data_IF_098606077498
#
_entry.id   IF_098606077498
#
_cell.length_a   1.000
_cell.length_b   1.000
_cell.length_c   1.000
_cell.angle_alpha   90.00
_cell.angle_beta   90.00
_cell.angle_gamma   90.00
#
_symmetry.space_group_name_H-M   'P 1'
#
loop_
_entity.id
_entity.type
_entity.pdbx_description
1 polymer ?
#
# COMPACT_ATOMS: atom_id res chain seq x y z
N UNK A 1 40.88 43.00 5.42
CA UNK A 1 39.08 42.27 6.45
C UNK A 1 37.64 42.54 5.24
N UNK A 2 38.35 42.44 3.77
CA UNK A 2 37.01 42.57 3.12
C UNK A 2 36.67 41.73 1.91
N UNK A 3 37.81 40.86 2.18
CA UNK A 3 37.48 39.82 0.88
C UNK A 3 36.29 38.24 1.47
N UNK A 4 36.91 38.44 2.76
CA UNK A 4 36.01 37.32 3.75
C UNK A 4 34.86 37.74 3.07
N UNK A 5 34.55 38.88 3.45
CA UNK A 5 32.85 39.23 3.78
C UNK A 5 31.72 39.13 2.53
N UNK A 6 32.96 39.51 1.04
CA UNK A 6 32.34 39.17 0.21
C UNK A 6 31.76 37.92 -0.57
N UNK A 7 32.92 36.95 -0.40
CA UNK A 7 32.46 35.89 -0.59
C UNK A 7 31.47 34.93 0.21
N UNK A 8 31.44 35.18 1.77
CA UNK A 8 30.27 34.84 2.80
C UNK A 8 28.68 35.58 2.00
N UNK A 9 28.68 36.71 1.32
CA UNK A 9 27.60 37.12 0.92
C UNK A 9 26.84 36.67 -0.64
N UNK A 10 28.11 36.16 -1.21
CA UNK A 10 27.88 35.78 -2.23
C UNK A 10 27.39 34.04 -2.21
N UNK A 11 27.86 33.44 -1.49
CA UNK A 11 27.54 31.90 -1.47
C UNK A 11 26.83 32.11 -0.71
N UNK A 12 26.18 33.42 0.73
CA UNK A 12 24.66 33.14 0.92
C UNK A 12 23.21 33.38 0.02
N UNK A 13 23.74 34.62 -0.73
CA UNK A 13 23.00 34.67 -1.82
C UNK A 13 22.05 33.73 -2.53
N UNK A 14 23.43 33.30 -2.94
CA UNK A 14 23.33 31.70 -4.01
C UNK A 14 22.56 30.33 -3.68
N UNK A 15 22.89 30.00 -2.40
CA UNK A 15 22.17 29.30 -1.34
C UNK A 15 20.58 29.91 -0.92
N UNK A 16 20.31 31.07 -0.71
CA UNK A 16 19.24 31.20 -0.65
C UNK A 16 17.95 31.04 -2.23
N UNK A 17 18.70 31.25 -3.35
CA UNK A 17 18.16 31.77 -4.16
C UNK A 17 18.05 30.11 -4.67
N UNK A 18 19.01 29.20 -4.15
CA UNK A 18 18.81 27.50 -4.40
C UNK A 18 17.87 26.77 -3.70
N UNK A 19 18.00 26.85 -2.98
CA UNK A 19 16.81 26.55 -1.85
C UNK A 19 15.16 27.39 -1.54
N UNK A 20 15.24 28.71 -2.34
CA UNK A 20 14.22 28.78 -2.46
C UNK A 20 13.82 28.19 -3.77
N UNK A 21 14.27 28.00 -4.73
CA UNK A 21 14.26 27.56 -6.51
C UNK A 21 13.65 25.58 -5.91
N UNK A 22 14.63 24.81 -5.26
CA UNK A 22 14.36 23.63 -4.46
C UNK A 22 12.59 23.49 -3.97
N UNK A 23 12.38 24.28 -2.86
CA UNK A 23 11.16 24.12 -2.15
C UNK A 23 10.33 24.52 -3.14
N UNK A 24 10.31 25.54 -4.40
CA UNK A 24 9.20 26.10 -5.53
C UNK A 24 8.83 24.70 -6.60
N UNK A 25 10.00 23.90 -6.84
CA UNK A 25 9.80 22.72 -7.54
C UNK A 25 9.50 22.04 -6.75
N UNK A 26 9.70 21.60 -5.16
CA UNK A 26 8.34 20.72 -4.35
C UNK A 26 7.25 20.84 -4.72
N UNK A 27 7.32 22.03 -4.20
CA UNK A 27 5.50 22.58 -4.46
C UNK A 27 5.01 22.87 -5.38
N UNK A 28 5.94 22.54 -7.00
CA UNK A 28 5.08 22.90 -8.02
C UNK A 28 4.75 21.35 -8.73
N UNK A 29 6.04 20.20 -8.14
CA UNK A 29 5.84 18.87 -8.21
C UNK A 29 4.25 18.37 -7.57
N UNK A 30 4.19 19.03 -6.09
CA UNK A 30 3.07 18.61 -5.49
C UNK A 30 1.70 18.86 -5.82
N UNK A 31 1.64 20.05 -6.36
CA UNK A 31 0.73 20.46 -7.51
C UNK A 31 0.10 19.69 -8.24
N UNK A 32 0.96 19.65 -8.69
CA UNK A 32 0.96 18.88 -10.81
C UNK A 32 0.26 17.47 -10.72
N UNK A 33 1.36 16.73 -9.07
CA UNK A 33 0.58 15.32 -8.81
C UNK A 33 -0.80 15.32 -7.80
N UNK A 34 -1.27 16.41 -7.41
CA UNK A 34 -2.83 16.10 -6.83
C UNK A 34 -3.93 16.44 -7.80
N UNK A 35 -3.25 17.70 -9.39
CA UNK A 35 -3.92 18.11 -10.21
C UNK A 35 -4.24 17.06 -10.98
N UNK A 36 -2.98 15.73 -11.53
CA UNK A 36 -2.70 14.74 -12.06
C UNK A 36 -3.78 14.16 -11.36
N UNK A 37 -3.70 13.60 -10.34
CA UNK A 37 -5.14 12.62 -9.12
C UNK A 37 -6.60 13.08 -9.28
N UNK A 38 -6.58 14.40 -9.19
CA UNK A 38 -8.49 14.42 -9.57
C UNK A 38 -8.59 14.22 -10.73
N UNK A 39 -7.82 14.72 -11.72
CA UNK A 39 -7.85 14.56 -13.40
C UNK A 39 -8.05 12.86 -13.75
N UNK A 40 -6.97 12.57 -13.00
CA UNK A 40 -7.27 10.38 -13.06
C UNK A 40 -8.30 9.92 -12.50
N UNK A 41 -8.64 10.37 -11.32
CA UNK A 41 -9.84 10.11 -10.68
C UNK A 41 -11.21 10.15 -11.49
N UNK A 42 -11.06 11.42 -11.54
CA UNK A 42 -12.16 12.51 -12.77
C UNK A 42 -12.79 11.61 -14.31
N UNK A 43 -11.74 11.37 -14.92
CA UNK A 43 -12.17 10.76 -15.94
C UNK A 43 -11.11 9.75 -16.07
N UNK A 44 -11.27 8.87 -15.22
CA UNK A 44 -11.15 7.43 -14.85
C UNK A 44 -12.40 7.21 -14.97
N UNK A 45 -13.07 7.13 -13.90
CA UNK A 45 -14.79 7.12 -13.31
C UNK A 45 -15.03 7.55 -14.47
N UNK A 46 -15.60 8.61 -15.33
CA UNK A 46 -16.01 8.95 -16.53
C UNK A 46 -16.19 7.93 -17.20
N UNK A 47 -14.65 7.28 -17.56
CA UNK A 47 -14.35 6.58 -18.75
C UNK A 47 -15.14 4.88 -18.38
N UNK A 48 -15.12 4.59 -16.82
CA UNK A 48 -15.56 3.14 -16.17
C UNK A 48 -16.98 3.73 -16.47
N UNK A 49 -17.53 4.61 -15.66
CA UNK A 49 -18.73 4.48 -15.41
C UNK A 49 -19.17 4.64 -16.99
N UNK A 50 -19.22 5.18 -18.07
CA UNK A 50 -19.56 5.16 -19.57
C UNK A 50 -20.20 4.38 -20.31
N UNK A 51 -19.62 2.83 -19.49
CA UNK A 51 -20.42 1.66 -19.72
C UNK A 51 -21.37 1.18 -18.98
N UNK A 52 -21.44 1.43 -17.51
CA UNK A 52 -22.21 1.33 -16.94
C UNK A 52 -23.60 1.32 -16.51
N UNK A 53 -24.29 0.67 -17.23
CA UNK A 53 -25.82 0.59 -17.29
C UNK A 53 -26.43 -0.14 -15.96
N UNK A 54 -25.67 -1.14 -15.65
CA UNK A 54 -26.16 -2.21 -14.73
C UNK A 54 -27.09 -2.15 -13.38
N UNK A 55 -26.38 -0.81 -12.53
CA UNK A 55 -26.46 -0.57 -11.19
C UNK A 55 -27.52 0.63 -11.25
N UNK A 56 -28.06 1.22 -11.71
CA UNK A 56 -28.97 2.33 -12.01
C UNK A 56 -30.28 1.84 -11.68
N UNK A 57 -30.86 1.01 -12.19
CA UNK A 57 -32.23 1.40 -12.45
C UNK A 57 -32.65 -0.89 -11.81
N UNK A 58 -32.15 -1.13 -10.95
CA UNK A 58 -33.46 -2.69 -10.49
C UNK A 58 -33.63 -1.80 -9.36
N UNK A 59 -34.93 -1.38 -8.78
CA UNK A 59 -35.48 -0.99 -7.64
C UNK A 59 -35.00 -1.84 -6.74
N UNK A 60 -33.85 -1.48 -5.94
CA UNK A 60 -33.36 -1.57 -4.62
C UNK A 60 -34.83 -0.64 -4.30
N UNK A 61 -35.27 -0.80 -3.12
CA UNK A 61 -36.26 -0.09 -2.01
C UNK A 61 -34.64 0.67 -1.29
N UNK A 62 -35.64 1.85 -1.45
CA UNK A 62 -34.21 3.12 -0.73
C UNK A 62 -34.32 2.82 0.53
N UNK A 63 -33.68 2.02 1.54
CA UNK A 63 -33.66 1.71 2.62
C UNK A 63 -33.49 3.54 3.60
N UNK A 64 -34.12 3.46 4.46
CA UNK A 64 -34.76 4.88 5.21
C UNK A 64 -33.85 4.42 6.66
N UNK A 65 -32.94 5.20 6.81
CA UNK A 65 -32.45 5.47 8.30
C UNK A 65 -33.22 6.38 9.00
N UNK A 66 -33.35 5.52 10.81
CA UNK A 66 -34.04 5.49 11.53
C UNK A 66 -33.65 5.74 12.88
N UNK A 67 -34.82 5.94 13.93
CA UNK A 67 -33.85 5.99 15.45
C UNK A 67 -35.01 5.46 15.71
N UNK A 68 -34.95 3.92 17.11
CA UNK A 68 -36.75 3.75 17.92
C UNK A 68 -36.27 4.18 18.89
N UNK A 69 -37.97 4.89 18.98
CA UNK A 69 -38.45 5.34 20.04
C UNK A 69 -38.76 4.86 20.72
N UNK A 70 -39.65 3.75 21.08
CA UNK A 70 -39.99 2.78 21.55
C UNK A 70 -40.82 1.24 21.28
N UNK A 71 -40.25 0.29 22.22
CA UNK A 71 -40.77 -1.22 21.84
C UNK A 71 -41.81 -1.03 22.10
N UNK A 72 -43.20 -1.70 20.91
CA UNK A 72 -44.34 -1.79 21.34
C UNK A 72 -44.90 -3.21 21.71
N UNK A 73 -44.36 -4.21 21.22
CA UNK A 73 -44.30 -5.60 21.52
C UNK A 73 -43.16 -6.40 21.13
N UNK A 74 -43.34 -7.31 22.09
CA UNK A 74 -42.28 -9.08 21.58
C UNK A 74 -42.94 -10.12 21.92
N UNK A 75 -43.10 -10.97 20.34
CA UNK A 75 -43.33 -11.99 20.73
C UNK A 75 -42.74 -13.04 20.16
N UNK A 76 -42.52 -14.01 20.88
CA UNK A 76 -41.89 -15.32 20.96
C UNK A 76 -42.72 -16.47 20.47
N UNK A 77 -41.76 -17.15 19.22
CA UNK A 77 -42.79 -18.08 18.91
C UNK A 77 -41.58 -19.49 18.52
N UNK A 78 -42.06 -20.34 18.80
CA UNK A 78 -41.45 -22.04 18.55
C UNK A 78 -41.64 -22.55 17.34
N UNK A 79 -41.19 -22.88 16.42
CA UNK A 79 -41.70 -24.05 15.43
C UNK A 79 -41.88 -25.22 15.68
N UNK A 80 -42.30 -26.46 15.49
CA UNK A 80 -42.66 -27.45 15.64
C UNK A 80 -41.19 -28.79 15.79
N UNK A 81 -40.60 -28.04 15.04
CA UNK A 81 -38.53 -28.88 15.22
C UNK A 81 -38.28 -27.97 16.35
N UNK A 82 -39.01 -27.39 17.64
CA UNK A 82 -38.37 -26.76 18.43
C UNK A 82 -37.08 -25.47 18.82
N UNK A 83 -37.00 -24.78 16.95
CA UNK A 83 -36.47 -24.00 16.81
C UNK A 83 -37.56 -23.01 17.46
N UNK A 84 -37.32 -21.47 17.60
CA UNK A 84 -37.91 -20.53 17.48
C UNK A 84 -37.41 -19.41 16.91
N UNK A 85 -37.89 -18.43 17.62
CA UNK A 85 -37.65 -16.79 16.97
C UNK A 85 -38.02 -15.73 18.29
N UNK A 86 -37.98 -14.48 17.88
CA UNK A 86 -38.64 -13.35 18.28
C UNK A 86 -39.35 -12.41 17.22
N UNK A 87 -40.32 -11.68 17.04
CA UNK A 87 -40.85 -11.06 16.20
C UNK A 87 -41.25 -9.44 17.60
N UNK A 88 -40.29 -8.39 16.83
CA UNK A 88 -40.21 -7.47 17.86
C UNK A 88 -41.15 -5.90 17.25
N UNK A 89 -41.94 -5.58 17.49
CA UNK A 89 -42.43 -4.53 17.00
C UNK A 89 -41.81 -3.10 17.66
N UNK A 90 -41.46 -2.47 16.93
CA UNK A 90 -41.20 -1.14 17.40
C UNK A 90 -41.61 0.02 16.89
N UNK A 91 -41.46 1.82 17.35
CA UNK A 91 -42.05 2.51 16.89
C UNK A 91 -40.44 3.18 16.53
N UNK A 92 -40.87 4.10 15.29
CA UNK A 92 -39.35 4.65 14.68
C UNK A 92 -39.74 5.90 14.20
N UNK A 93 -38.55 6.82 14.47
CA UNK A 93 -38.41 8.10 13.84
C UNK A 93 -37.96 8.05 12.66
N UNK A 94 -38.18 8.57 11.44
CA UNK A 94 -37.26 8.65 10.32
C UNK A 94 -36.96 9.34 10.49
N UNK A 95 -35.03 9.68 10.26
CA UNK A 95 -34.36 10.59 9.90
C UNK A 95 -34.80 11.23 8.84
N UNK A 96 -34.69 11.41 7.87
CA UNK A 96 -35.76 11.84 6.41
C UNK A 96 -36.73 12.66 5.95
N UNK A 97 -37.64 11.94 6.86
CA UNK A 97 -39.08 12.61 6.75
C UNK A 97 -39.50 13.43 8.11
N UNK A 98 -38.67 12.90 9.10
CA UNK A 98 -39.05 13.01 10.54
C UNK A 98 -40.41 12.57 11.06
N UNK A 99 -41.18 10.84 10.27
CA UNK A 99 -42.46 10.82 10.26
C UNK A 99 -42.05 9.71 11.55
N UNK A 100 -42.96 9.60 12.15
CA UNK A 100 -43.14 8.23 13.12
C UNK A 100 -43.67 7.27 12.55
N UNK A 101 -43.32 5.77 12.74
CA UNK A 101 -43.44 4.70 12.29
C UNK A 101 -43.44 3.32 12.76
N UNK A 102 -44.41 2.66 12.28
CA UNK A 102 -43.99 0.96 13.02
C UNK A 102 -43.46 -0.01 12.31
N UNK A 103 -42.13 -0.37 12.58
CA UNK A 103 -41.78 -1.11 12.25
C UNK A 103 -41.43 -2.83 12.97
N UNK A 104 -41.22 -3.49 12.16
CA UNK A 104 -40.76 -4.89 12.79
C UNK A 104 -39.44 -5.45 12.24
N UNK A 105 -39.01 -6.56 14.01
CA UNK A 105 -37.57 -7.04 13.48
C UNK A 105 -38.11 -8.40 13.60
N UNK A 106 -38.10 -9.43 13.03
CA UNK A 106 -37.89 -10.84 13.03
C UNK A 106 -36.62 -11.34 13.87
N UNK A 107 -36.20 -12.16 14.74
CA UNK A 107 -34.81 -12.81 14.70
C UNK A 107 -35.26 -14.36 14.62
N UNK A 108 -34.77 -14.69 14.20
CA UNK A 108 -35.05 -16.31 14.00
C UNK A 108 -33.96 -17.05 13.99
N UNK A 109 -34.43 -18.18 15.05
CA UNK A 109 -32.81 -19.51 14.94
C UNK A 109 -33.02 -20.13 13.86
N UNK A 110 -33.39 -19.67 12.61
CA UNK A 110 -33.46 -20.20 11.86
C UNK A 110 -31.92 -19.71 10.71
N UNK A 111 -32.25 -18.21 11.59
CA UNK A 111 -30.76 -17.30 10.54
C UNK A 111 -29.68 -17.23 11.13
N UNK A 112 -28.70 -17.67 9.82
CA UNK A 112 -27.07 -18.29 10.13
C UNK A 112 -26.65 -17.09 11.17
N UNK A 113 -27.27 -16.12 11.48
CA UNK A 113 -26.50 -15.16 12.46
C UNK A 113 -27.55 -14.66 12.76
N UNK A 114 -27.39 -14.74 14.38
CA UNK A 114 -28.56 -13.93 15.76
C UNK A 114 -28.39 -12.65 15.58
N UNK A 115 -29.39 -12.28 15.18
CA UNK A 115 -29.45 -10.58 15.01
C UNK A 115 -29.71 -10.31 16.61
N UNK A 116 -28.83 -9.23 17.06
CA UNK A 116 -29.16 -8.78 18.57
C UNK A 116 -30.76 -8.02 18.39
N UNK A 117 -31.73 -8.28 18.75
CA UNK A 117 -32.78 -7.97 19.33
C UNK A 117 -32.39 -5.93 19.56
N UNK A 118 -33.28 -5.54 18.84
CA UNK A 118 -33.50 -3.74 18.89
C UNK A 118 -33.59 -3.23 20.46
N UNK A 119 -33.03 -2.28 20.61
CA UNK A 119 -33.80 -1.57 21.65
C UNK A 119 -33.84 -0.11 21.55
N UNK A 120 -34.41 0.35 22.30
CA UNK A 120 -34.68 2.37 22.25
C UNK A 120 -33.79 2.61 22.15
N UNK A 121 -33.42 3.72 21.39
CA UNK A 121 -32.66 4.10 20.98
C UNK A 121 -31.55 4.36 20.01
N UNK A 122 -31.45 2.73 19.50
CA UNK A 122 -31.02 2.13 18.28
C UNK A 122 -31.25 2.76 17.39
N UNK A 123 -30.11 3.10 15.96
CA UNK A 123 -30.23 3.94 15.06
C UNK A 123 -30.17 2.41 13.77
N UNK A 124 -30.96 2.38 12.92
CA UNK A 124 -31.27 1.59 12.32
C UNK A 124 -31.63 1.67 10.82
N UNK A 125 -31.58 0.83 9.87
CA UNK A 125 -31.81 1.15 8.67
C UNK A 125 -33.35 0.20 8.46
N UNK A 126 -34.19 0.73 7.74
CA UNK A 126 -35.56 0.09 7.60
C UNK A 126 -35.48 0.13 6.18
N UNK A 127 -36.09 -0.80 5.60
CA UNK A 127 -37.02 -1.16 4.46
C UNK A 127 -38.47 -1.29 4.02
N UNK A 128 -39.08 -0.76 3.60
CA UNK A 128 -40.46 -0.68 3.13
C UNK A 128 -41.21 -1.87 2.00
N UNK A 129 -41.71 -3.15 2.72
CA UNK A 129 -42.25 -3.89 2.09
C UNK A 129 -44.17 -3.98 1.76
N UNK A 130 -44.48 -3.50 0.54
CA UNK A 130 -45.90 -3.44 0.65
C UNK A 130 -46.57 -4.60 1.32
N UNK A 131 -46.01 -5.92 1.73
CA UNK A 131 -46.83 -6.82 2.33
C UNK A 131 -46.82 -6.86 3.31
N UNK A 132 -45.49 -6.32 4.26
CA UNK A 132 -44.92 -6.70 5.41
C UNK A 132 -44.86 -5.08 6.70
N UNK A 133 -45.08 -3.95 5.64
CA UNK A 133 -44.54 -2.66 5.87
C UNK A 133 -43.16 -2.28 6.44
N UNK A 134 -42.85 -1.36 6.84
CA UNK A 134 -41.61 -1.14 7.60
C UNK A 134 -41.04 -2.47 8.12
N UNK A 135 -39.41 -2.91 7.80
CA UNK A 135 -38.89 -3.68 8.14
C UNK A 135 -37.07 -3.61 8.47
N UNK A 136 -36.99 -3.79 9.47
CA UNK A 136 -35.47 -3.79 10.01
C UNK A 136 -34.51 -4.61 9.09
N UNK A 137 -33.68 -3.69 8.46
CA UNK A 137 -32.61 -4.29 7.44
C UNK A 137 -31.25 -4.05 8.25
N UNK A 138 -30.86 -3.46 8.73
CA UNK A 138 -29.73 -3.76 9.56
C UNK A 138 -29.40 -2.02 10.18
N UNK A 139 -28.40 -2.63 11.74
CA UNK A 139 -27.84 -1.53 12.17
C UNK A 139 -27.24 -0.04 11.61
N UNK A 140 -27.12 0.60 11.66
CA UNK A 140 -26.30 2.05 11.36
C UNK A 140 -25.05 1.95 12.21
N UNK A 141 -23.77 1.54 11.79
CA UNK A 141 -22.70 1.45 12.23
C UNK A 141 -21.79 2.43 11.96
N UNK A 142 -22.09 3.09 10.91
CA UNK A 142 -21.31 4.14 9.62
C UNK A 142 -21.00 5.56 11.31
N UNK A 143 -21.64 5.61 11.99
CA UNK A 143 -21.41 6.97 12.70
C UNK A 143 -20.33 6.84 13.90
N UNK A 144 -20.21 5.25 14.42
CA UNK A 144 -19.16 4.78 15.21
C UNK A 144 -18.03 4.59 14.17
N UNK A 145 -17.56 4.01 13.33
CA UNK A 145 -17.04 4.03 12.09
C UNK A 145 -16.21 5.40 12.11
N UNK A 146 -16.84 6.39 11.56
CA UNK A 146 -16.89 7.54 11.57
C UNK A 146 -16.02 8.51 12.62
N UNK A 147 -16.11 8.01 13.94
CA UNK A 147 -15.29 8.12 14.87
C UNK A 147 -14.25 7.90 14.81
N UNK A 148 -14.41 6.34 14.85
CA UNK A 148 -12.56 5.72 14.69
C UNK A 148 -11.96 6.51 13.62
N UNK A 149 -12.60 6.55 12.68
CA UNK A 149 -11.81 7.13 11.73
C UNK A 149 -11.41 8.22 11.79
N UNK A 150 -11.45 9.51 12.37
CA UNK A 150 -11.25 10.60 12.45
C UNK A 150 -10.48 10.34 13.91
N UNK A 151 -10.62 9.32 14.95
CA UNK A 151 -9.49 9.44 15.48
C UNK A 151 -8.16 8.72 15.24
N UNK A 152 -8.05 8.39 13.80
CA UNK A 152 -7.36 7.17 13.35
C UNK A 152 -6.02 8.53 12.56
N UNK A 153 -7.34 9.77 11.93
CA UNK A 153 -7.01 10.77 11.27
C UNK A 153 -6.15 11.63 11.99
N UNK A 154 -6.58 12.10 13.28
CA UNK A 154 -5.85 13.13 14.22
C UNK A 154 -4.90 12.25 14.81
N UNK A 155 -4.83 10.99 14.59
CA UNK A 155 -3.15 10.57 15.52
C UNK A 155 -2.45 10.41 14.16
N UNK A 156 -2.66 10.56 13.13
CA UNK A 156 -1.81 9.84 11.77
C UNK A 156 -0.71 12.39 11.44
N UNK A 157 -2.03 12.44 11.79
CA UNK A 157 -1.63 14.35 11.90
C UNK A 157 -0.66 14.53 13.10
N UNK A 158 -1.47 13.98 14.24
CA UNK A 158 -0.20 14.03 15.73
C UNK A 158 1.11 13.62 15.46
N UNK A 159 1.21 12.25 15.24
CA UNK A 159 2.46 11.82 14.92
C UNK A 159 3.37 12.22 13.80
N UNK A 160 2.31 12.54 13.04
CA UNK A 160 3.20 12.54 11.29
C UNK A 160 3.21 13.80 10.94
N UNK A 161 2.64 14.94 11.43
CA UNK A 161 2.43 16.14 10.98
C UNK A 161 2.32 16.91 9.91
N UNK A 162 3.40 17.43 9.00
CA UNK A 162 3.40 17.46 7.07
C UNK A 162 3.54 16.26 6.68
N UNK A 163 4.13 15.06 7.19
CA UNK A 163 4.41 13.98 6.24
C UNK A 163 2.59 13.02 6.60
N UNK A 164 1.98 13.49 7.32
CA UNK A 164 0.85 12.44 7.78
C UNK A 164 -0.19 13.76 7.26
N UNK A 165 -0.39 14.43 7.45
CA UNK A 165 -0.82 15.41 5.95
C UNK A 165 -0.96 14.87 4.84
N UNK A 166 0.00 14.55 4.18
CA UNK A 166 0.07 14.25 2.82
C UNK A 166 0.01 12.73 2.98
N UNK A 167 0.10 11.82 3.97
CA UNK A 167 -0.14 10.54 4.16
C UNK A 167 -1.83 10.41 4.20
N UNK A 168 -2.18 11.35 4.59
CA UNK A 168 -4.18 11.44 4.74
C UNK A 168 -4.51 11.42 2.93
N UNK A 169 -3.98 12.52 2.61
CA UNK A 169 -3.81 12.32 1.02
C UNK A 169 -3.85 11.98 0.28
N UNK A 170 -2.93 11.14 0.61
CA UNK A 170 -2.29 10.25 -0.51
C UNK A 170 -3.28 8.79 -0.47
N UNK A 171 -3.59 8.45 0.87
CA UNK A 171 -4.94 7.39 1.34
C UNK A 171 -5.82 7.40 0.68
N UNK A 172 -6.33 8.92 0.64
CA UNK A 172 -7.63 8.94 0.12
C UNK A 172 -7.54 8.69 -1.29
N UNK A 173 -6.97 9.55 -1.86
CA UNK A 173 -6.48 9.19 -3.58
C UNK A 173 -6.65 7.53 -4.00
N UNK A 174 -5.44 6.95 -3.10
CA UNK A 174 -5.57 5.69 -3.18
C UNK A 174 -7.22 4.80 -2.93
N UNK A 175 -7.61 5.11 -2.13
CA UNK A 175 -8.92 4.81 -1.68
C UNK A 175 -10.46 5.47 -2.70
N UNK A 176 -10.11 6.48 -3.26
CA UNK A 176 -11.14 7.22 -4.35
C UNK A 176 -10.47 6.27 -5.91
N UNK A 177 -9.48 5.67 -6.14
CA UNK A 177 -8.91 5.57 -7.59
C UNK A 177 -9.39 3.79 -7.64
N UNK A 178 -8.95 3.39 -6.21
CA UNK A 178 -9.74 1.52 -6.37
C UNK A 178 -11.24 1.49 -6.29
N UNK A 179 -11.71 2.81 -5.54
CA UNK A 179 -13.56 2.83 -5.20
C UNK A 179 -14.12 2.99 -6.49
N UNK A 180 -13.50 4.59 -6.89
CA UNK A 180 -14.19 5.16 -8.09
C UNK A 180 -13.79 4.92 -9.60
N UNK A 181 -12.36 4.30 -9.56
CA UNK A 181 -12.41 3.95 -11.17
C UNK A 181 -11.93 2.44 -11.27
N UNK A 182 -11.53 1.41 -10.39
CA UNK A 182 -10.86 0.09 -10.68
C UNK A 182 -12.28 -0.28 -10.20
N UNK A 183 -12.95 0.10 -9.41
CA UNK A 183 -14.46 -1.31 -9.15
C UNK A 183 -15.29 -0.79 -10.12
N UNK A 184 -15.45 0.21 -10.78
CA UNK A 184 -16.28 0.30 -11.96
C UNK A 184 -15.42 -0.08 -13.23
N UNK A 185 -14.61 -0.09 -13.30
CA UNK A 185 -13.61 -0.64 -14.55
C UNK A 185 -13.91 -2.24 -14.65
N UNK A 186 -14.05 -3.19 -13.37
CA UNK A 186 -13.73 -4.80 -12.94
C UNK A 186 -15.12 -5.11 -13.76
N UNK A 187 -16.74 -3.90 -13.25
CA UNK A 187 -18.13 -4.08 -13.42
C UNK A 187 -17.97 -4.17 -14.88
N UNK A 188 -17.82 -2.95 -15.63
CA UNK A 188 -18.21 -2.81 -16.69
C UNK A 188 -17.58 -3.36 -17.87
N UNK A 189 -16.67 -4.88 -17.40
CA UNK A 189 -16.20 -6.17 -17.83
C UNK A 189 -14.82 -5.16 -18.58
N UNK A 190 -13.96 -4.38 -18.50
CA UNK A 190 -12.99 -3.85 -19.01
C UNK A 190 -11.54 -4.70 -18.46
N UNK A 191 -10.72 -4.88 -19.41
CA UNK A 191 -9.56 -5.66 -18.87
C UNK A 191 -8.38 -5.52 -17.33
N UNK A 192 -8.98 -6.12 -16.77
CA UNK A 192 -8.56 -6.22 -15.32
C UNK A 192 -7.15 -5.94 -15.17
N UNK A 193 -6.62 -7.03 -15.65
CA UNK A 193 -4.94 -7.16 -15.57
C UNK A 193 -4.50 -5.52 -16.05
N UNK A 194 -4.60 -4.76 -17.38
CA UNK A 194 -4.27 -3.96 -17.14
C UNK A 194 -4.46 -2.80 -16.11
N UNK A 195 -6.12 -2.35 -15.62
CA UNK A 195 -6.60 -2.07 -14.98
C UNK A 195 -6.14 -1.55 -13.35
N UNK A 196 -5.59 -3.23 -13.18
CA UNK A 196 -5.24 -3.20 -11.82
C UNK A 196 -3.12 -2.91 -11.88
N UNK A 197 -2.34 -3.50 -12.73
CA UNK A 197 -0.89 -2.80 -13.06
C UNK A 197 -1.50 -1.73 -13.19
N UNK A 198 -2.24 -0.78 -13.72
CA UNK A 198 -2.56 0.42 -13.87
C UNK A 198 -2.69 1.38 -12.64
N UNK A 199 -3.38 0.96 -11.70
CA UNK A 199 -3.85 1.44 -10.20
C UNK A 199 -2.66 1.31 -9.36
N UNK A 200 -2.19 -0.24 -9.56
CA UNK A 200 -0.22 -0.06 -8.82
C UNK A 200 0.66 0.83 -9.40
N UNK A 201 0.31 1.06 -10.55
CA UNK A 201 1.68 1.93 -11.34
C UNK A 201 1.26 3.49 -10.15
N UNK A 202 -0.07 3.59 -11.01
CA UNK A 202 -0.79 5.24 -10.06
C UNK A 202 -0.83 5.62 -8.94
N UNK A 203 -0.69 4.31 -7.76
CA UNK A 203 -0.33 4.50 -6.49
C UNK A 203 0.36 4.47 -6.04
N UNK A 204 1.68 3.55 -6.57
CA UNK A 204 3.25 4.26 -6.10
C UNK A 204 3.70 5.02 -6.95
N UNK A 205 3.65 5.94 -7.89
CA UNK A 205 3.93 7.25 -7.80
C UNK A 205 3.35 7.95 -7.13
N UNK A 206 2.01 8.86 -7.33
CA UNK A 206 1.54 9.70 -6.78
C UNK A 206 1.76 9.28 -4.72
N UNK A 207 1.65 8.06 -4.32
CA UNK A 207 1.81 8.32 -2.92
C UNK A 207 3.21 8.71 -2.59
N UNK A 208 4.24 7.89 -3.41
CA UNK A 208 5.35 8.23 -2.89
C UNK A 208 6.15 10.04 -3.24
N UNK A 209 5.70 10.49 -4.32
CA UNK A 209 5.78 11.86 -4.80
C UNK A 209 4.92 12.52 -3.62
N UNK A 210 3.74 12.40 -3.20
CA UNK A 210 2.99 13.30 -2.07
C UNK A 210 3.97 13.19 -0.58
N UNK A 211 4.22 11.90 -0.69
CA UNK A 211 4.75 12.05 0.67
C UNK A 211 6.15 12.46 0.90
N UNK A 212 6.90 12.16 -0.29
CA UNK A 212 8.46 11.95 0.05
C UNK A 212 8.75 13.79 -0.80
N UNK A 213 8.02 13.52 -1.76
CA UNK A 213 8.71 14.86 -2.56
C UNK A 213 9.45 14.12 -4.03
N UNK A 214 9.54 15.15 -5.13
CA UNK A 214 10.48 14.72 -6.30
C UNK A 214 11.74 14.38 -5.82
N UNK A 215 12.64 13.47 -5.72
CA UNK A 215 14.21 13.04 -5.30
C UNK A 215 14.32 11.66 -5.21
N UNK A 216 15.50 12.16 -5.71
CA UNK A 216 16.77 10.75 -6.04
C UNK A 216 15.81 9.24 -5.36
N UNK A 217 15.26 9.30 -3.73
CA UNK A 217 15.54 8.29 -2.89
C UNK A 217 13.96 8.26 -3.37
N UNK A 218 12.97 8.73 -3.97
CA UNK A 218 11.84 8.73 -4.51
C UNK A 218 11.56 8.00 -5.70
N UNK A 219 13.11 8.49 -6.78
CA UNK A 219 12.60 7.48 -7.74
C UNK A 219 13.16 6.03 -7.64
N UNK A 220 14.63 6.00 -7.04
CA UNK A 220 14.96 4.89 -6.29
C UNK A 220 13.72 3.50 -6.04
N UNK A 221 12.86 4.33 -4.65
CA UNK A 221 11.72 3.66 -4.17
C UNK A 221 10.58 3.08 -4.92
N UNK A 222 10.32 4.46 -6.12
CA UNK A 222 9.13 3.66 -7.43
C UNK A 222 9.59 2.56 -8.08
N UNK A 223 11.13 2.55 -8.28
CA UNK A 223 11.77 1.83 -9.05
C UNK A 223 11.56 0.17 -9.28
N UNK A 224 12.26 0.35 -7.74
CA UNK A 224 12.25 -0.85 -6.67
C UNK A 224 11.06 -1.43 -6.44
N UNK A 225 10.07 -0.60 -6.13
CA UNK A 225 8.61 -1.12 -6.06
C UNK A 225 7.80 -1.68 -7.46
N UNK A 226 8.43 -1.22 -8.24
CA UNK A 226 7.78 -1.43 -9.80
C UNK A 226 8.45 -3.23 -9.85
N UNK A 227 9.45 -3.14 -9.78
CA UNK A 227 10.39 -4.27 -9.68
C UNK A 227 9.89 -5.76 -9.09
N UNK A 228 9.47 -5.18 -7.76
CA UNK A 228 8.30 -5.98 -6.67
C UNK A 228 7.49 -6.53 -7.22
N UNK A 229 6.74 -5.56 -7.85
CA UNK A 229 4.75 -5.89 -8.25
C UNK A 229 4.77 -6.55 -9.44
N UNK A 230 6.03 -6.27 -10.29
CA UNK A 230 5.52 -6.78 -11.91
C UNK A 230 6.36 -8.67 -11.49
N UNK A 231 7.37 -8.27 -10.30
CA UNK A 231 7.78 -10.16 -10.61
C UNK A 231 6.72 -10.67 -9.79
N UNK A 232 5.63 -10.54 -8.44
CA UNK A 232 4.32 -10.49 -8.18
C UNK A 232 3.33 -11.17 -9.00
N UNK A 233 3.34 -10.02 -9.91
CA UNK A 233 2.12 -10.39 -11.04
C UNK A 233 2.54 -11.50 -12.02
N UNK A 234 3.63 -11.18 -12.09
CA UNK A 234 4.48 -12.33 -13.32
C UNK A 234 4.22 -14.14 -12.24
N UNK A 235 4.96 -13.68 -11.12
CA UNK A 235 4.17 -15.33 -10.65
C UNK A 235 2.92 -15.54 -10.46
N UNK A 236 2.22 -14.77 -10.03
CA UNK A 236 0.54 -14.82 -9.53
C UNK A 236 -0.14 -15.42 -11.15
N UNK A 237 0.22 -14.90 -12.32
CA UNK A 237 0.18 -15.26 -13.82
C UNK A 237 0.68 -16.77 -13.84
N UNK A 238 1.63 -16.98 -13.56
CA UNK A 238 2.00 -18.41 -14.06
C UNK A 238 1.15 -19.11 -12.80
N UNK A 239 1.52 -18.75 -11.68
CA UNK A 239 0.96 -19.88 -10.78
C UNK A 239 -0.84 -20.13 -10.53
N UNK A 240 -1.38 -19.26 -11.01
CA UNK A 240 -3.10 -19.71 -11.35
C UNK A 240 -2.90 -20.58 -12.22
N UNK A 241 -2.34 -20.97 -13.76
CA UNK A 241 -2.14 -21.18 -14.20
C UNK A 241 -2.08 -22.85 -14.13
N UNK A 242 -0.67 -22.95 -13.48
CA UNK A 242 -0.18 -23.77 -12.82
C UNK A 242 -1.16 -25.22 -11.81
N UNK A 243 -1.92 -24.19 -10.87
CA UNK A 243 -2.61 -24.24 -10.13
C UNK A 243 -4.37 -24.84 -10.56
N UNK A 244 -4.57 -24.77 -11.68
CA UNK A 244 -5.88 -25.36 -12.47
C UNK A 244 -6.87 -24.45 -11.89
N UNK A 245 -6.45 -22.89 -11.19
CA UNK A 245 -7.45 -22.05 -10.53
C UNK A 245 -8.72 -22.29 -11.59
N UNK A 246 -9.93 -21.90 -10.75
CA UNK A 246 -10.70 -21.39 -11.85
C UNK A 246 -11.11 -20.40 -11.24
N UNK A 247 -10.69 -19.58 -10.49
CA UNK A 247 -10.99 -18.35 -9.47
C UNK A 247 -12.82 -18.56 -9.11
N UNK A 248 -13.61 -19.52 -9.01
CA UNK A 248 -14.65 -19.58 -7.75
C UNK A 248 -14.23 -20.22 -6.89
N UNK A 249 -14.00 -19.43 -6.06
CA UNK A 249 -13.60 -19.58 -4.32
C UNK A 249 -14.81 -19.72 -3.21
N UNK A 250 -15.74 -19.00 -3.82
CA UNK A 250 -16.53 -18.96 -2.48
C UNK A 250 -18.27 -18.63 -3.76
N UNK A 251 -19.62 -18.56 -2.80
CA UNK A 251 -20.55 -18.17 -3.56
C UNK A 251 -21.28 -17.05 -4.35
N UNK A 252 -20.12 -16.26 -3.33
CA UNK A 252 -19.95 -14.61 -3.94
C UNK A 252 -18.93 -14.42 -5.31
N UNK A 253 -18.09 -15.06 -5.44
CA UNK A 253 -17.24 -15.33 -6.71
C UNK A 253 -18.08 -16.00 -7.48
N UNK A 254 -18.77 -16.90 -7.64
CA UNK A 254 -19.95 -17.59 -8.45
C UNK A 254 -20.97 -16.85 -8.67
N UNK A 255 -21.78 -15.70 -8.08
CA UNK A 255 -22.91 -14.61 -8.10
C UNK A 255 -22.15 -13.45 -8.95
N UNK A 256 -21.21 -13.20 -8.57
CA UNK A 256 -20.21 -12.21 -9.80
C UNK A 256 -20.03 -12.81 -11.53
N UNK A 257 -20.22 -14.08 -11.62
CA UNK A 257 -20.42 -14.42 -13.16
C UNK A 257 -21.17 -14.30 -13.69
N UNK A 258 -22.81 -14.02 -12.81
CA UNK A 258 -24.51 -13.74 -13.59
C UNK A 258 -24.55 -12.07 -13.69
N UNK A 259 -23.52 -11.48 -12.49
CA UNK A 259 -24.03 -10.10 -12.93
C UNK A 259 -23.82 -9.47 -14.35
N UNK A 260 -23.27 -9.81 -15.16
CA UNK A 260 -23.10 -8.74 -16.46
C UNK A 260 -22.79 -10.53 -17.90
N UNK A 261 -24.32 -11.01 -17.82
CA UNK A 261 -24.11 -11.89 -19.01
C UNK A 261 -23.03 -11.91 -20.44
N UNK A 262 -23.29 -10.33 -21.18
CA UNK A 262 -22.78 -10.38 -21.94
C UNK A 262 -21.09 -10.07 -22.27
N UNK A 263 -21.08 -9.70 -20.73
CA UNK A 263 -19.09 -9.39 -20.72
C UNK A 263 -19.20 -10.18 -19.29
N UNK A 264 -18.96 -11.44 -19.12
CA UNK A 264 -18.36 -12.27 -17.77
C UNK A 264 -17.66 -11.52 -16.66
N UNK A 265 -17.32 -11.15 -15.83
CA UNK A 265 -16.22 -10.99 -14.65
C UNK A 265 -15.04 -11.64 -15.29
N UNK A 266 -14.10 -11.93 -15.35
CA UNK A 266 -12.74 -12.42 -15.36
C UNK A 266 -12.64 -12.73 -13.78
N UNK A 267 -12.82 -13.20 -13.39
CA UNK A 267 -12.67 -14.43 -11.72
C UNK A 267 -11.03 -14.39 -11.26
N UNK A 268 -10.34 -15.12 -11.98
CA UNK A 268 -8.83 -15.19 -12.45
C UNK A 268 -8.33 -13.71 -12.00
N UNK A 269 -8.50 -13.01 -12.95
CA UNK A 269 -8.15 -11.51 -12.74
C UNK A 269 -7.90 -10.76 -11.30
N UNK A 270 -9.37 -11.07 -11.41
CA UNK A 270 -9.73 -10.48 -9.68
C UNK A 270 -8.45 -10.77 -8.79
N UNK A 271 -8.81 -12.41 -8.76
CA UNK A 271 -7.74 -13.14 -7.86
C UNK A 271 -6.59 -12.65 -8.26
N UNK A 272 -5.82 -12.17 -9.54
CA UNK A 272 -4.48 -11.45 -9.90
C UNK A 272 -4.48 -10.30 -9.15
N UNK A 273 -5.54 -9.25 -9.40
CA UNK A 273 -5.62 -7.60 -8.95
C UNK A 273 -5.84 -7.47 -7.55
N UNK A 274 -5.93 -8.46 -6.31
CA UNK A 274 -6.51 -8.56 -5.27
C UNK A 274 -4.57 -9.07 -5.14
N UNK A 275 -4.13 -10.05 -5.33
CA UNK A 275 -2.94 -10.16 -5.15
C UNK A 275 -1.60 -9.41 -5.46
N UNK A 276 -1.59 -8.42 -6.63
CA UNK A 276 -0.66 -7.45 -6.63
C UNK A 276 -1.17 -6.35 -5.80
N UNK A 277 -2.60 -5.38 -5.73
CA UNK A 277 -2.87 -4.68 -4.73
C UNK A 277 -2.24 -4.94 -3.76
N UNK A 278 -2.74 -5.87 -2.91
CA UNK A 278 -2.27 -6.43 -1.52
C UNK A 278 -1.06 -6.40 -1.26
N UNK A 279 0.22 -7.02 -2.07
CA UNK A 279 1.41 -7.01 -1.79
C UNK A 279 2.17 -5.51 -2.08
N UNK A 280 1.58 -4.80 -3.36
CA UNK A 280 1.98 -3.22 -3.13
C UNK A 280 2.20 -2.42 -2.29
N UNK A 281 1.62 -2.34 -0.94
CA UNK A 281 1.85 -1.53 0.29
C UNK A 281 2.88 -2.38 1.30
N UNK A 282 3.26 -3.24 1.42
CA UNK A 282 4.28 -3.90 2.40
C UNK A 282 5.94 -3.74 1.01
N UNK A 283 5.66 -3.89 -0.37
CA UNK A 283 6.86 -4.12 -1.30
C UNK A 283 7.05 -2.45 -1.24
N UNK A 284 6.35 -1.10 -1.09
CA UNK A 284 6.38 -0.29 -1.21
C UNK A 284 7.34 0.60 0.19
N UNK A 285 6.71 0.03 1.54
CA UNK A 285 7.23 0.29 2.53
C UNK A 285 8.96 -0.30 2.40
N UNK A 286 8.95 -1.53 1.69
CA UNK A 286 10.31 -2.43 1.95
C UNK A 286 11.41 -1.36 0.87
N UNK A 287 11.22 -1.05 -0.05
CA UNK A 287 11.58 -0.12 -0.94
C UNK A 287 11.80 1.62 -0.49
N UNK A 288 11.03 1.79 0.56
CA UNK A 288 10.84 3.54 1.06
C UNK A 288 12.17 3.36 1.69
N UNK A 289 11.87 2.60 2.59
CA UNK A 289 12.66 2.21 4.02
C UNK A 289 14.28 1.74 3.70
N UNK A 290 14.26 0.94 2.64
CA UNK A 290 15.59 0.15 2.06
C UNK A 290 16.41 2.05 1.16
N UNK A 291 15.49 2.40 0.56
CA UNK A 291 16.23 3.57 -0.21
C UNK A 291 16.51 4.93 0.46
N UNK A 292 15.60 4.93 2.02
CA UNK A 292 16.23 6.00 2.31
C UNK A 292 17.12 5.68 3.43
N UNK A 293 17.33 4.27 3.87
CA UNK A 293 18.45 4.30 4.73
C UNK A 293 20.05 4.05 3.74
N UNK A 294 19.81 3.78 2.95
CA UNK A 294 20.78 3.84 1.61
C UNK A 294 20.79 4.73 1.15
N UNK A 295 20.34 5.94 1.00
CA UNK A 295 20.59 7.19 1.19
C UNK A 295 21.01 8.12 1.66
N UNK A 296 20.99 7.94 3.17
CA UNK A 296 21.31 8.87 4.02
C UNK A 296 23.15 8.18 4.68
N UNK A 297 22.63 6.72 4.29
CA UNK A 297 24.32 6.12 4.78
C UNK A 297 25.46 6.48 2.99
N UNK A 298 24.75 7.12 1.94
CA UNK A 298 25.39 7.34 0.99
C UNK A 298 25.99 8.75 1.76
N UNK A 299 24.92 9.33 2.06
CA UNK A 299 25.70 10.90 2.42
C UNK A 299 26.62 11.06 3.72
N UNK A 300 26.46 10.36 4.70
CA UNK A 300 27.07 10.18 5.68
C UNK A 300 28.40 9.68 5.37
N UNK A 301 28.47 8.97 4.48
CA UNK A 301 29.96 8.13 3.71
C UNK A 301 30.02 8.17 2.56
N UNK A 302 30.54 9.54 1.71
CA UNK A 302 30.53 10.24 0.29
C UNK A 302 31.18 8.96 -0.60
N UNK A 303 32.31 8.84 0.07
CA UNK A 303 32.97 7.62 -0.23
C UNK A 303 32.78 5.83 -0.69
N UNK A 304 32.00 5.49 0.15
CA UNK A 304 31.32 4.28 0.47
C UNK A 304 31.17 3.99 -1.58
N UNK A 305 31.47 2.72 -2.47
CA UNK A 305 31.48 1.99 -3.29
C UNK A 305 29.96 1.63 -3.75
N UNK A 306 29.97 1.65 -4.92
CA UNK A 306 28.17 0.99 -5.40
C UNK A 306 28.40 -0.60 -5.06
N UNK A 307 29.34 -1.28 -5.07
CA UNK A 307 29.29 -3.05 -4.61
C UNK A 307 29.37 -2.55 -2.58
N UNK A 308 29.90 -1.62 -1.63
CA UNK A 308 29.27 -1.67 -0.41
C UNK A 308 28.27 -1.12 -0.47
N UNK A 309 27.75 -0.67 -1.05
CA UNK A 309 26.20 0.50 -0.97
C UNK A 309 25.39 -0.92 -0.71
N UNK A 310 25.63 -1.72 -1.88
CA UNK A 310 24.45 -2.78 -2.42
C UNK A 310 24.67 -3.85 -1.25
N UNK A 311 25.91 -4.74 -0.80
CA UNK A 311 26.18 -5.08 0.38
C UNK A 311 25.68 -4.86 1.16
N UNK A 312 26.01 -3.46 1.88
CA UNK A 312 25.40 -2.67 3.18
C UNK A 312 23.42 -2.70 3.03
N UNK A 313 23.19 -2.57 2.19
CA UNK A 313 21.45 -2.40 1.51
C UNK A 313 20.96 -3.92 1.78
N UNK A 314 21.66 -5.07 1.43
CA UNK A 314 21.50 -6.42 1.69
C UNK A 314 21.69 -7.03 2.86
N UNK A 315 22.30 -6.43 4.13
CA UNK A 315 22.28 -6.81 5.18
C UNK A 315 21.24 -5.82 5.76
N UNK A 316 20.89 -4.87 5.91
CA UNK A 316 19.82 -3.93 6.22
C UNK A 316 18.42 -4.61 5.98
N UNK A 317 18.38 -4.96 4.35
CA UNK A 317 16.91 -5.69 4.12
C UNK A 317 16.56 -7.00 4.42
N UNK A 318 17.85 -7.86 5.04
CA UNK A 318 17.64 -9.00 5.29
C UNK A 318 16.96 -9.13 6.82
N UNK A 319 17.48 -7.51 7.78
CA UNK A 319 16.73 -7.51 9.14
C UNK A 319 15.02 -7.02 9.08
N UNK A 320 14.95 -6.34 7.89
CA UNK A 320 13.74 -6.45 7.17
C UNK A 320 12.43 -7.55 6.98
N UNK A 321 13.36 -8.08 6.44
CA UNK A 321 12.80 -9.18 5.64
C UNK A 321 11.93 -10.14 6.63
N UNK A 322 12.77 -10.73 7.40
CA UNK A 322 11.82 -11.82 8.46
C UNK A 322 10.80 -11.20 8.78
N UNK A 323 10.72 -9.85 9.46
CA UNK A 323 9.49 -9.17 10.08
C UNK A 323 8.40 -9.08 9.23
N UNK A 324 8.78 -8.51 7.75
CA UNK A 324 7.65 -8.07 6.90
C UNK A 324 7.26 -9.03 6.33
N UNK A 325 7.48 -10.01 5.95
CA UNK A 325 7.40 -11.25 5.22
C UNK A 325 6.08 -12.00 5.96
N UNK A 326 6.44 -12.11 7.17
CA UNK A 326 5.82 -12.55 8.29
C UNK A 326 4.79 -12.08 8.71
N UNK A 327 5.03 -10.55 8.83
CA UNK A 327 3.09 -9.65 9.20
C UNK A 327 2.64 -10.01 8.12
N UNK A 328 3.03 -10.10 6.82
CA UNK A 328 2.04 -9.90 5.35
C UNK A 328 1.35 -11.50 5.42
N UNK A 329 2.32 -12.51 5.51
CA UNK A 329 1.69 -13.86 5.87
C UNK A 329 0.42 -14.07 7.07
N UNK A 330 0.49 -13.49 8.32
CA UNK A 330 -0.18 -13.22 9.42
C UNK A 330 -1.29 -12.59 9.20
N UNK A 331 -1.30 -11.20 8.52
CA UNK A 331 -2.62 -10.60 7.73
C UNK A 331 -3.17 -11.02 7.01
N UNK A 332 -2.46 -12.04 6.27
CA UNK A 332 -3.60 -13.23 5.30
C UNK A 332 -4.31 -14.02 6.47
N UNK A 333 -3.43 -14.87 6.93
CA UNK A 333 -4.01 -15.97 7.77
C UNK A 333 -5.20 -15.27 9.01
N UNK A 334 -4.94 -13.78 9.29
CA UNK A 334 -5.72 -13.06 10.03
C UNK A 334 -7.46 -13.16 9.07
N UNK A 335 -7.10 -12.52 8.16
CA UNK A 335 -8.33 -12.01 7.42
C UNK A 335 -9.58 -13.26 7.31
N UNK A 336 -8.69 -14.25 6.68
CA UNK A 336 -9.00 -15.96 6.44
C UNK A 336 -9.63 -16.52 7.43
N UNK A 337 -9.53 -16.34 8.37
CA UNK A 337 -9.28 -17.10 10.02
C UNK A 337 -10.78 -18.43 10.01
N UNK A 338 -11.97 -17.00 9.82
CA UNK A 338 -13.09 -17.73 10.09
C UNK A 338 -13.36 -18.69 8.76
N UNK A 339 -12.90 -18.74 7.84
CA UNK A 339 -13.07 -19.79 6.88
C UNK A 339 -12.39 -20.51 6.66
N UNK A 340 -11.32 -20.18 6.57
CA UNK A 340 -10.24 -20.99 7.25
C UNK A 340 -10.98 -22.15 8.82
N UNK A 341 -11.40 -21.78 9.59
CA UNK A 341 -11.97 -22.69 10.76
C UNK A 341 -12.98 -23.53 10.00
N UNK A 342 -13.80 -22.90 9.63
CA UNK A 342 -14.83 -23.45 8.74
C UNK A 342 -14.50 -24.66 8.17
N UNK A 343 -13.89 -24.40 6.97
CA UNK A 343 -13.42 -25.63 6.08
C UNK A 343 -12.52 -26.38 6.86
N UNK A 344 -11.53 -26.24 7.80
CA UNK A 344 -11.17 -27.52 8.62
C UNK A 344 -11.88 -28.06 9.70
N UNK A 345 -12.77 -27.54 10.28
CA UNK A 345 -14.37 -28.55 10.37
C UNK A 345 -15.10 -29.38 9.80
N UNK A 346 -15.22 -29.00 8.82
CA UNK A 346 -16.10 -29.65 7.10
C UNK A 346 -14.98 -30.85 6.64
N UNK A 347 -13.75 -31.00 6.47
CA UNK A 347 -13.18 -31.48 5.92
C UNK A 347 -12.59 -33.30 6.35
N UNK A 348 -12.64 -33.84 6.40
CA UNK A 348 -12.39 -34.97 7.11
C UNK A 348 -10.64 -35.11 6.38
N UNK A 349 -9.74 -34.59 5.39
CA UNK A 349 -8.89 -34.76 4.93
C UNK A 349 -8.00 -33.63 5.04
N UNK A 350 -6.35 -33.67 5.32
CA UNK A 350 -5.67 -32.49 5.17
C UNK A 350 -5.56 -32.09 3.52
N UNK A 351 -5.28 -33.18 3.00
CA UNK A 351 -5.24 -33.24 1.51
C UNK A 351 -5.96 -32.54 1.16
N UNK A 352 -6.96 -33.04 1.31
CA UNK A 352 -8.56 -32.40 0.51
C UNK A 352 -8.77 -30.70 1.02
N UNK A 353 -8.40 -30.33 2.23
CA UNK A 353 -8.34 -29.18 2.78
C UNK A 353 -7.16 -28.24 2.05
N UNK A 354 -6.25 -28.87 1.91
CA UNK A 354 -4.96 -28.13 0.98
C UNK A 354 -5.38 -27.86 -0.49
N UNK A 355 -6.59 -28.72 -0.82
CA UNK A 355 -6.43 -28.41 -2.62
C UNK A 355 -7.84 -27.51 -2.65
N UNK A 356 -8.39 -27.11 -1.49
CA UNK A 356 -9.68 -26.44 -1.51
C UNK A 356 -9.33 -25.23 -2.55
N UNK A 357 -9.98 -24.83 -3.34
CA UNK A 357 -9.54 -23.82 -4.19
C UNK A 357 -9.10 -22.30 -3.30
N UNK A 358 -10.54 -22.19 -2.12
CA UNK A 358 -10.30 -20.96 -1.55
C UNK A 358 -8.97 -21.04 -0.69
N UNK A 359 -8.50 -21.99 -0.17
CA UNK A 359 -7.43 -22.34 0.87
C UNK A 359 -5.82 -21.91 -0.18
N UNK A 360 -6.40 -22.75 -1.42
CA UNK A 360 -5.23 -22.28 -2.61
C UNK A 360 -5.05 -20.63 -2.87
N UNK A 361 -5.94 -20.33 -2.87
CA UNK A 361 -5.66 -18.92 -3.80
C UNK A 361 -5.01 -18.10 -2.18
N UNK A 362 -5.69 -18.10 -1.15
CA UNK A 362 -4.82 -17.89 0.28
C UNK A 362 -3.22 -17.79 0.09
N UNK A 363 -3.23 -18.99 0.39
CA UNK A 363 -2.06 -19.53 0.41
C UNK A 363 -0.81 -18.83 -0.89
N UNK A 364 -1.43 -18.85 -2.07
CA UNK A 364 -1.20 -18.18 -3.10
C UNK A 364 -0.57 -16.51 -2.88
N UNK A 365 -1.99 -16.06 -2.37
CA UNK A 365 -1.41 -14.81 -2.00
C UNK A 365 -0.71 -14.40 -1.25
N UNK A 366 -0.40 -14.87 0.23
CA UNK A 366 0.79 -15.05 1.13
C UNK A 366 2.10 -15.42 0.78
N UNK A 367 1.82 -16.61 -0.46
CA UNK A 367 3.35 -17.00 -1.04
C UNK A 367 4.13 -15.51 -1.58
N UNK A 368 3.07 -15.24 -2.93
CA UNK A 368 3.46 -14.54 -3.94
C UNK A 368 3.89 -13.59 -3.38
N UNK A 369 2.68 -12.62 -1.97
CA UNK A 369 3.39 -11.04 -1.95
C UNK A 369 4.36 -11.32 -0.92
N UNK A 370 5.03 -12.47 -0.67
CA UNK A 370 6.32 -12.49 0.54
C UNK A 370 7.47 -12.70 -0.41
N UNK A 371 7.06 -13.38 -1.66
CA UNK A 371 8.34 -13.69 -2.30
C UNK A 371 8.29 -12.22 -3.27
N UNK A 372 7.62 -11.24 -3.32
CA UNK A 372 7.62 -9.92 -4.00
C UNK A 372 8.50 -8.89 -2.70
N UNK A 373 8.06 -8.83 -1.80
CA UNK A 373 8.99 -8.53 -1.02
C UNK A 373 10.21 -8.61 -0.89
N UNK A 374 11.06 -9.93 -0.77
CA UNK A 374 11.89 -10.48 -0.98
C UNK A 374 12.54 -10.19 -2.00
N UNK A 375 12.10 -10.23 -3.13
CA UNK A 375 12.84 -9.65 -4.39
C UNK A 375 13.06 -7.92 -4.62
N UNK A 376 11.97 -7.36 -3.90
CA UNK A 376 11.89 -6.16 -3.85
C UNK A 376 13.70 -5.69 -3.26
N UNK A 377 13.95 -6.42 -2.08
CA UNK A 377 15.05 -5.92 -1.30
C UNK A 377 16.47 -5.90 -2.59
N UNK A 378 16.61 -7.12 -3.13
CA UNK A 378 18.40 -6.77 -3.82
C UNK A 378 17.89 -6.28 -5.01
N UNK A 379 16.44 -6.21 -5.82
CA UNK A 379 16.38 -4.67 -6.86
C UNK A 379 16.53 -3.49 -6.33
N UNK A 380 16.12 -3.20 -5.02
CA UNK A 380 15.82 -1.78 -4.75
C UNK A 380 17.61 -1.57 -4.17
N UNK A 381 18.20 -2.06 -3.78
CA UNK A 381 19.80 -2.18 -3.25
C UNK A 381 20.92 -2.23 -4.61
N UNK A 382 20.28 -2.92 -5.54
CA UNK A 382 20.95 -2.46 -7.24
C UNK A 382 20.33 -1.15 -7.59
N UNK A 383 19.38 -0.60 -7.84
CA UNK A 383 18.57 0.50 -8.04
C UNK A 383 19.43 1.39 -7.51
N UNK A 384 19.39 1.51 -6.03
CA UNK A 384 20.13 2.43 -5.31
C UNK A 384 21.80 2.51 -5.26
N UNK A 385 22.51 1.80 -5.68
CA UNK A 385 23.85 1.51 -5.70
C UNK A 385 23.98 1.89 -7.64
N UNK A 386 23.22 1.74 -8.34
CA UNK A 386 23.33 2.70 -9.44
C UNK A 386 23.16 4.10 -9.21
N UNK A 387 22.03 4.52 -8.56
CA UNK A 387 21.40 6.30 -8.88
C UNK A 387 22.52 6.79 -7.83
N UNK A 388 22.57 6.48 -6.58
CA UNK A 388 23.61 6.56 -5.80
C UNK A 388 24.68 6.99 -6.09
N UNK A 389 25.56 6.12 -7.40
CA UNK A 389 27.22 6.17 -6.99
C UNK A 389 27.30 8.09 -7.86
N UNK A 390 26.67 8.75 -8.54
CA UNK A 390 26.62 10.40 -9.09
C UNK A 390 25.96 11.28 -7.84
N UNK A 391 25.42 10.36 -6.56
CA UNK A 391 24.46 11.32 -5.87
C UNK A 391 25.69 13.08 -5.35
N UNK A 392 25.12 14.19 -5.39
CA UNK A 392 25.99 14.77 -5.15
C UNK A 392 25.20 15.45 -3.77
N UNK A 393 26.25 15.90 -3.21
CA UNK A 393 26.18 16.11 -1.29
C UNK A 393 25.05 17.16 -1.04
N UNK A 394 24.95 17.76 -1.98
CA UNK A 394 23.76 19.36 -2.02
C UNK A 394 22.27 18.56 -2.74
N UNK A 395 22.17 17.38 -2.83
CA UNK A 395 20.63 16.48 -3.20
C UNK A 395 20.28 16.17 -1.54
N UNK A 396 19.27 16.94 -1.32
CA UNK A 396 18.05 16.70 -0.37
C UNK A 396 18.23 17.61 0.79
N UNK A 397 17.24 17.77 1.53
CA UNK A 397 16.95 18.19 2.64
C UNK A 397 17.23 17.90 3.92
N UNK A 398 19.23 17.69 4.34
CA UNK A 398 19.58 17.92 5.35
C UNK A 398 20.08 18.80 5.45
N UNK A 399 19.74 19.47 6.28
CA UNK A 399 20.32 20.54 7.00
C UNK A 399 21.96 20.37 6.78
N UNK A 400 22.75 20.55 5.58
CA UNK A 400 24.07 20.85 5.45
C UNK A 400 24.85 21.53 6.58
N UNK A 401 25.49 20.32 7.25
CA UNK A 401 26.46 21.16 7.78
C UNK A 401 28.24 21.35 6.91
N UNK A 402 28.14 22.26 6.51
CA UNK A 402 29.11 22.83 5.78
C UNK A 402 30.56 22.10 6.04
N UNK A 403 30.75 22.62 7.21
CA UNK A 403 31.79 22.48 7.87
C UNK A 403 32.42 21.35 8.11
N UNK A 404 31.47 20.39 8.47
CA UNK A 404 32.08 18.53 8.65
C UNK A 404 32.42 18.21 7.01
N UNK A 405 31.12 18.44 6.15
CA UNK A 405 31.72 18.76 4.62
C UNK A 405 32.74 18.88 4.28
N UNK A 406 33.47 20.10 4.92
CA UNK A 406 34.74 20.29 4.39
C UNK A 406 35.85 19.66 5.30
N UNK A 407 35.47 19.48 6.27
CA UNK A 407 36.45 19.01 6.91
C UNK A 407 36.64 17.33 6.31
N UNK A 408 35.43 16.87 5.80
CA UNK A 408 35.34 15.65 5.01
C UNK A 408 36.30 15.19 3.82
N UNK A 409 36.12 16.38 3.27
CA UNK A 409 36.72 16.59 1.70
C UNK A 409 38.40 16.57 2.21
N UNK A 410 38.65 17.45 3.15
CA UNK A 410 40.17 17.72 3.12
C UNK A 410 40.64 16.55 4.13
N UNK A 411 40.12 15.74 4.63
CA UNK A 411 40.72 14.40 5.07
C UNK A 411 40.84 13.37 3.60
N UNK A 412 39.55 13.38 2.73
CA UNK A 412 39.76 12.47 1.81
C UNK A 412 40.82 13.08 0.71
N UNK A 413 41.13 14.68 0.85
CA UNK A 413 42.29 15.05 -0.09
C UNK A 413 43.32 14.22 0.69
N UNK A 414 43.44 15.08 1.49
CA UNK A 414 45.09 14.07 2.52
C UNK A 414 44.91 13.41 2.81
N UNK A 415 43.87 11.51 2.83
CA UNK A 415 44.58 10.41 2.55
C UNK A 415 44.42 9.76 0.83
N UNK A 416 44.29 10.97 -0.33
CA UNK A 416 44.71 10.42 -1.36
C UNK A 416 46.08 10.75 -1.69
N UNK A 417 46.62 11.85 -0.65
CA UNK A 417 47.91 12.37 -1.65
C UNK A 417 48.85 10.98 -0.55
N UNK A 418 48.38 10.75 0.71
CA UNK A 418 49.34 10.15 1.59
C UNK A 418 49.02 8.88 0.98
N UNK A 419 48.15 8.32 0.25
CA UNK A 419 48.05 6.64 -0.93
C UNK A 419 49.04 6.71 -2.15
N UNK A 420 48.83 8.26 -2.38
CA UNK A 420 49.85 8.39 -3.61
C UNK A 420 51.34 8.11 -3.09
N UNK A 421 51.50 9.16 -2.03
CA UNK A 421 53.01 9.34 -1.38
C UNK A 421 53.27 7.94 -1.59
N UNK A 422 52.91 6.87 -0.68
CA UNK A 422 53.10 5.59 -0.07
C UNK A 422 53.00 4.72 -1.37
N UNK A 423 52.25 4.86 -2.46
CA UNK A 423 52.52 4.39 -4.02
C UNK A 423 54.01 4.85 -4.04
N UNK A 424 54.52 5.87 -4.34
CA UNK A 424 55.75 6.19 -5.27
C UNK A 424 56.66 6.11 -4.58
N UNK A 425 56.79 5.89 -2.89
CA UNK A 425 58.07 5.05 -1.78
C UNK A 425 57.90 4.03 -2.04
N UNK A 426 56.91 2.77 -1.93
CA UNK A 426 56.67 1.28 -2.60
C UNK A 426 57.65 1.27 -4.04
N UNK A 427 57.63 2.14 -5.16
CA UNK A 427 58.15 1.70 -6.40
C UNK A 427 59.15 2.42 -6.54
N UNK A 428 59.83 3.35 -5.09
CA UNK A 428 61.50 3.68 -5.27
C UNK A 428 61.84 2.39 -4.44
N UNK A 429 61.52 1.69 -3.79
CA UNK A 429 62.17 1.11 -3.04
C UNK A 429 62.52 -0.59 -4.00
N UNK A 430 61.28 -0.85 -4.63
CA UNK A 430 60.91 -1.58 -5.47
C UNK A 430 62.25 -1.66 -6.85
N UNK A 431 62.12 -0.11 -6.89
CA UNK A 431 63.39 0.33 -8.28
C UNK A 431 64.73 0.00 -7.17
N UNK A 432 64.88 0.48 -6.18
CA UNK A 432 66.55 0.14 -5.48
C UNK A 432 66.88 -1.13 -5.08
N UNK A 433 65.92 -1.97 -4.76
CA UNK A 433 65.94 -3.47 -4.44
C UNK A 433 66.17 -4.39 -5.91
N UNK A 434 66.09 -3.79 -6.50
CA UNK A 434 66.22 -4.38 -7.96
C UNK A 434 67.14 -3.37 -8.29
N UNK A 435 68.05 -2.98 -8.05
CA UNK A 435 69.15 -1.73 -8.32
C UNK A 435 70.37 -2.96 -7.93
N UNK A 436 70.08 -3.27 -6.27
CA UNK A 436 71.02 -3.55 -5.41
C UNK A 436 70.92 -5.33 -6.00
N UNK A 437 69.84 -5.99 -6.23
CA UNK A 437 70.02 -7.27 -7.08
C UNK A 437 70.72 -7.43 -7.88
N UNK A 438 70.87 -6.32 -8.72
CA UNK A 438 71.62 -6.50 -10.36
C UNK A 438 73.11 -5.88 -9.83
N UNK A 439 73.72 -5.12 -9.04
CA UNK A 439 74.73 -4.75 -8.56
C UNK A 439 75.63 -6.29 -7.76
N UNK A 440 74.94 -6.94 -7.09
CA UNK A 440 75.60 -7.80 -6.64
C UNK A 440 75.60 -8.92 -7.27
N UNK A 441 74.40 -9.45 -8.36
CA UNK A 441 74.50 -10.58 -9.84
C UNK A 441 75.68 -10.05 -10.76
N UNK A 442 76.28 -8.77 -10.79
CA UNK A 442 77.87 -8.32 -11.33
C UNK A 442 78.65 -8.94 -10.67
N UNK A 443 78.85 -8.98 -9.49
CA UNK A 443 80.08 -8.93 -8.68
C UNK A 443 80.23 -10.87 -8.85
N UNK A 444 79.90 -11.87 -9.23
CA UNK A 444 80.17 -13.13 -9.45
C UNK A 444 80.36 -13.14 -10.82
#
# INVERSE_FOLDING_TARGET
MTIFGICDTITRNEKEVFVLSYKTKNIIVYIAVVIFSILFCYFGNKYTMANYKLLNNQGVDATHPGVITEITNEQDYTYQNGLGGSKISFKCTLKDTGEEIEGTQVVDDYDPVPYRKVTKGDKILLDYDDTNGWQFTEYIRTDALLVLGAIFLIALLFFGRTKGLNTIISLGFTCIAIFAVFIPAVISGQNIYLWSVGICAYTIIMTLLIVNGPNTKTLTSCIGCFGGVVLAGVLTFFMTKILALTGVVDESSYSLTTVNPDHPIDLLAIIFAAIIIGAMGAVMDVAMSLSSSLHELKLKVMSISPKELFKSGMVIGRDMMGTMANTLVLAYIGSSLTVTVLIVIYNSSMTELLNKERIVVEILQALVGSIGILFTIPFTCFVCAMLYRNLKPYDNNVEFDEYAYCQQLAEEKEAREARALAKKQAKEEEARAIKEGKEEANKF
#
